data_IF_562269698096
#
_entry.id   IF_562269698096
#
_cell.length_a   1.000
_cell.length_b   1.000
_cell.length_c   1.000
_cell.angle_alpha   90.00
_cell.angle_beta   90.00
_cell.angle_gamma   90.00
#
_symmetry.space_group_name_H-M   'P 1'
#
loop_
_entity.id
_entity.type
_entity.pdbx_description
1 polymer ?
#
# COMPACT_ATOMS: atom_id res chain seq x y z
N UNK A 1 -19.11 19.67 -43.98
CA UNK A 1 -19.12 18.48 -43.35
C UNK A 1 -17.83 17.25 -43.09
N UNK A 2 -16.82 17.64 -43.62
CA UNK A 2 -15.60 16.89 -43.14
C UNK A 2 -14.83 17.49 -42.03
N UNK A 3 -15.47 18.24 -41.41
CA UNK A 3 -14.82 19.67 -40.31
C UNK A 3 -15.59 18.96 -38.73
N UNK A 4 -16.84 18.64 -39.34
CA UNK A 4 -18.08 18.80 -37.75
C UNK A 4 -17.29 17.35 -37.50
N UNK A 5 -17.33 16.19 -38.95
CA UNK A 5 -16.66 14.47 -38.74
C UNK A 5 -15.23 14.60 -37.78
N UNK A 6 -14.42 15.18 -38.48
CA UNK A 6 -12.81 15.76 -37.37
C UNK A 6 -13.42 15.96 -36.11
N UNK A 7 -13.83 17.25 -36.14
CA UNK A 7 -14.76 17.47 -34.47
C UNK A 7 -15.30 16.70 -33.98
N UNK A 8 -16.13 15.53 -33.93
CA UNK A 8 -16.58 14.18 -33.54
C UNK A 8 -15.95 13.60 -33.25
N UNK A 9 -14.79 13.24 -34.34
CA UNK A 9 -13.80 11.95 -33.95
C UNK A 9 -13.02 12.67 -32.67
N UNK A 10 -12.57 13.65 -32.71
CA UNK A 10 -11.86 14.00 -31.92
C UNK A 10 -12.29 14.26 -30.26
N UNK A 11 -13.80 14.69 -30.16
CA UNK A 11 -14.43 14.65 -29.33
C UNK A 11 -14.54 12.90 -28.68
N UNK A 12 -14.65 12.09 -29.55
CA UNK A 12 -15.25 10.98 -29.27
C UNK A 12 -13.57 10.13 -28.27
N UNK A 13 -12.52 10.19 -29.22
CA UNK A 13 -11.47 10.10 -28.43
C UNK A 13 -11.24 10.90 -27.41
N UNK A 14 -11.49 12.39 -27.16
CA UNK A 14 -11.17 12.66 -26.26
C UNK A 14 -11.82 12.03 -24.93
N UNK A 15 -12.96 11.60 -24.90
CA UNK A 15 -13.83 11.22 -24.01
C UNK A 15 -13.42 10.13 -23.56
N UNK A 16 -13.52 9.07 -24.32
CA UNK A 16 -12.84 7.95 -24.26
C UNK A 16 -11.15 7.54 -23.97
N UNK A 17 -10.57 8.38 -24.13
CA UNK A 17 -9.17 8.82 -23.16
C UNK A 17 -9.29 8.90 -21.59
N UNK A 18 -10.25 10.00 -21.53
CA UNK A 18 -10.30 10.60 -20.34
C UNK A 18 -11.02 9.09 -19.26
N UNK A 19 -12.07 8.37 -19.98
CA UNK A 19 -12.92 8.01 -19.05
C UNK A 19 -11.74 6.51 -18.66
N UNK A 20 -11.02 5.82 -19.68
CA UNK A 20 -10.20 5.08 -19.66
C UNK A 20 -9.01 5.53 -18.24
N UNK A 21 -8.65 6.93 -18.72
CA UNK A 21 -7.48 7.00 -17.43
C UNK A 21 -8.46 7.38 -15.86
N UNK A 22 -9.75 7.55 -16.08
CA UNK A 22 -10.50 7.84 -14.58
C UNK A 22 -10.37 6.67 -13.98
N UNK A 23 -10.88 5.44 -14.97
CA UNK A 23 -10.90 3.70 -14.36
C UNK A 23 -9.68 3.41 -14.07
N UNK A 24 -8.56 3.78 -14.57
CA UNK A 24 -6.96 3.34 -14.05
C UNK A 24 -6.91 3.91 -13.12
N UNK A 25 -6.73 5.54 -12.88
CA UNK A 25 -6.76 6.11 -11.66
C UNK A 25 -7.19 5.37 -10.67
N UNK A 26 -8.56 5.11 -10.67
CA UNK A 26 -9.20 4.35 -9.52
C UNK A 26 -8.68 3.35 -9.20
N UNK A 27 -8.86 2.64 -10.07
CA UNK A 27 -7.64 0.72 -9.68
C UNK A 27 -6.40 0.76 -9.17
N UNK A 28 -5.88 1.69 -9.73
CA UNK A 28 -4.75 1.94 -9.48
C UNK A 28 -4.29 2.62 -7.51
N UNK A 29 -5.75 3.07 -7.38
CA UNK A 29 -5.87 3.77 -5.80
C UNK A 29 -6.41 2.48 -5.14
N UNK A 30 -7.23 1.87 -5.68
CA UNK A 30 -7.70 0.55 -5.03
C UNK A 30 -6.61 -0.69 -4.64
N UNK A 31 -5.28 -0.47 -5.90
CA UNK A 31 -4.34 -1.29 -5.33
C UNK A 31 -3.45 -1.04 -4.74
N UNK A 32 -3.30 -0.08 -4.69
CA UNK A 32 -2.54 0.52 -3.95
C UNK A 32 -2.44 0.78 -2.54
N UNK A 33 -4.17 1.09 -2.00
CA UNK A 33 -4.84 0.67 -0.74
C UNK A 33 -4.75 -0.71 -0.16
N UNK A 34 -5.30 -1.31 -0.96
CA UNK A 34 -4.44 -2.83 -0.50
C UNK A 34 -3.60 -3.10 -0.22
N UNK A 35 -1.91 -3.11 -0.62
CA UNK A 35 -1.16 -3.35 -0.83
C UNK A 35 -0.81 -2.37 0.55
N UNK A 36 -0.89 -1.22 0.67
CA UNK A 36 -0.87 -0.30 2.20
C UNK A 36 -1.62 -1.28 3.53
N UNK A 37 -2.43 -1.67 3.37
CA UNK A 37 -3.17 -2.06 4.33
C UNK A 37 -2.78 -3.68 4.70
N UNK A 38 -1.75 -4.03 3.59
CA UNK A 38 -1.45 -5.53 3.92
C UNK A 38 -0.38 -5.77 4.86
N UNK A 39 0.43 -4.52 4.39
CA UNK A 39 1.57 -3.97 4.90
C UNK A 39 1.62 -3.68 6.80
N UNK A 40 0.68 -3.03 6.86
CA UNK A 40 0.45 -2.60 8.06
C UNK A 40 -0.33 -3.73 8.77
N UNK A 41 -1.10 -4.78 8.20
CA UNK A 41 -1.69 -5.93 8.85
C UNK A 41 -0.35 -7.00 9.50
N UNK A 42 0.48 -7.01 8.15
CA UNK A 42 1.51 -7.59 8.81
C UNK A 42 2.31 -6.92 9.71
N UNK A 43 2.65 -6.07 9.98
CA UNK A 43 3.44 -5.12 10.85
C UNK A 43 2.73 -5.46 12.22
N UNK A 44 1.73 -5.40 12.17
CA UNK A 44 0.73 -5.32 13.64
C UNK A 44 0.73 -6.86 14.10
N UNK A 45 0.51 -8.12 12.67
CA UNK A 45 0.46 -9.04 13.45
C UNK A 45 2.03 -9.66 13.64
N UNK A 46 3.31 -9.31 13.31
CA UNK A 46 4.03 -9.60 13.40
C UNK A 46 4.49 -9.34 14.91
N UNK A 47 3.82 -7.87 15.23
CA UNK A 47 4.15 -7.29 16.40
C UNK A 47 2.96 -8.01 17.68
N UNK A 48 2.16 -7.94 17.46
CA UNK A 48 0.93 -8.46 18.18
C UNK A 48 1.94 -10.58 18.91
N UNK A 49 1.97 -10.90 17.69
CA UNK A 49 3.14 -11.98 18.08
C UNK A 49 4.52 -12.20 19.67
N UNK A 50 4.82 -10.79 19.09
CA UNK A 50 6.08 -9.90 19.63
C UNK A 50 6.02 -9.61 20.83
N UNK A 51 4.90 -8.47 21.27
CA UNK A 51 4.68 -8.21 22.90
C UNK A 51 3.76 -9.31 23.53
N UNK A 52 3.22 -10.19 22.87
CA UNK A 52 2.50 -10.83 23.50
C UNK A 52 3.27 -12.12 24.44
N UNK A 53 4.56 -12.55 23.78
CA UNK A 53 5.44 -13.67 24.33
C UNK A 53 6.17 -13.22 25.56
N UNK A 54 6.18 -14.03 26.67
CA UNK A 54 6.71 -13.79 27.98
C UNK A 54 8.23 -14.02 27.74
N UNK A 55 9.06 -13.23 26.73
CA UNK A 55 10.67 -13.38 26.94
C UNK A 55 11.44 -12.84 28.13
N UNK A 56 12.56 -13.75 28.36
CA UNK A 56 13.46 -13.39 29.46
C UNK A 56 14.14 -11.61 28.35
N UNK A 57 14.59 -10.57 29.12
CA UNK A 57 14.99 -9.60 29.39
C UNK A 57 15.96 -9.60 28.09
N UNK A 58 16.91 -10.57 28.01
CA UNK A 58 18.07 -10.56 27.43
C UNK A 58 17.42 -11.54 25.38
N UNK A 59 16.74 -12.19 25.65
CA UNK A 59 15.87 -12.30 24.49
C UNK A 59 14.71 -11.92 24.04
N UNK A 60 14.45 -10.88 24.67
CA UNK A 60 12.86 -9.46 24.41
C UNK A 60 14.12 -8.32 23.35
N UNK A 61 15.45 -8.19 24.24
CA UNK A 61 16.35 -7.34 23.70
C UNK A 61 16.89 -7.64 22.34
N UNK A 62 17.30 -8.89 21.48
CA UNK A 62 17.46 -9.72 20.54
C UNK A 62 16.76 -9.43 19.77
N UNK A 63 15.37 -9.89 19.96
CA UNK A 63 14.20 -9.92 19.15
C UNK A 63 13.87 -8.37 18.79
N UNK A 64 13.62 -7.43 19.52
CA UNK A 64 13.87 -6.14 19.18
C UNK A 64 14.26 -5.62 18.26
N UNK A 65 15.78 -5.83 18.76
CA UNK A 65 16.74 -4.84 17.62
C UNK A 65 16.50 -5.70 16.34
N UNK A 66 16.21 -7.01 16.41
CA UNK A 66 15.74 -7.81 14.90
C UNK A 66 14.40 -7.42 14.00
N UNK A 67 13.58 -6.96 15.05
CA UNK A 67 12.36 -5.93 14.66
C UNK A 67 12.89 -4.65 13.56
N UNK A 68 13.52 -4.18 14.81
CA UNK A 68 13.67 -2.67 14.52
C UNK A 68 14.65 -2.47 13.23
N UNK A 69 15.61 -3.66 12.80
CA UNK A 69 16.58 -3.96 11.78
C UNK A 69 15.23 -4.37 10.31
N UNK A 70 14.39 -5.08 10.56
CA UNK A 70 13.29 -5.23 10.07
C UNK A 70 12.66 -4.78 9.25
N UNK A 71 12.02 -3.70 10.13
CA UNK A 71 10.99 -2.48 9.76
C UNK A 71 12.16 -1.43 9.68
N UNK A 72 13.10 -0.97 9.23
CA UNK A 72 14.13 0.41 9.46
C UNK A 72 13.48 1.33 10.75
N UNK A 73 12.95 0.96 11.59
CA UNK A 73 12.52 1.62 12.89
C UNK A 73 13.65 2.13 13.77
N UNK A 74 14.14 3.30 14.39
CA UNK A 74 15.05 3.66 15.19
C UNK A 74 15.00 3.23 16.24
N UNK A 75 16.06 2.93 17.10
CA UNK A 75 16.55 2.09 17.84
C UNK A 75 15.73 3.23 19.32
N UNK A 76 15.53 4.09 18.63
CA UNK A 76 15.14 5.38 20.24
C UNK A 76 13.76 5.56 20.74
N UNK A 77 13.11 4.28 19.77
CA UNK A 77 11.57 4.22 20.37
C UNK A 77 11.70 2.86 20.76
N UNK A 78 10.92 2.54 22.35
CA UNK A 78 10.86 1.55 22.27
C UNK A 78 9.58 0.89 21.99
N UNK A 79 9.43 -0.15 21.34
CA UNK A 79 8.42 -0.47 20.63
C UNK A 79 7.56 -1.09 21.32
N UNK A 80 7.40 -1.97 22.22
CA UNK A 80 6.38 -2.19 23.26
C UNK A 80 5.77 -0.78 24.56
N UNK A 81 4.66 -0.13 24.23
CA UNK A 81 3.72 0.07 25.20
C UNK A 81 3.30 -0.62 26.28
N UNK A 82 3.74 -1.23 27.13
CA UNK A 82 3.05 -2.65 27.81
C UNK A 82 3.09 -4.06 26.73
N UNK A 83 1.63 -4.44 26.75
CA UNK A 83 1.60 -5.44 25.54
C UNK A 83 0.71 -4.88 24.41
N UNK A 84 0.82 -3.68 24.01
CA UNK A 84 0.59 -3.25 22.79
C UNK A 84 1.49 -2.22 21.50
N UNK A 85 1.28 -2.03 21.11
CA UNK A 85 2.06 -1.42 20.10
C UNK A 85 1.99 0.06 19.96
N UNK A 86 3.47 0.79 20.22
CA UNK A 86 3.67 2.03 20.47
C UNK A 86 3.51 2.92 19.31
N UNK A 87 2.80 3.86 20.00
CA UNK A 87 1.90 4.78 18.60
C UNK A 87 3.44 5.14 17.93
N UNK A 88 3.92 5.78 18.75
CA UNK A 88 5.62 6.65 17.62
C UNK A 88 6.44 5.21 16.96
N UNK A 89 6.40 4.22 17.79
CA UNK A 89 7.50 3.33 16.95
C UNK A 89 6.79 2.94 15.44
N UNK A 90 5.38 2.99 15.61
CA UNK A 90 4.84 2.87 14.55
C UNK A 90 4.27 3.69 13.38
N UNK A 91 4.22 4.69 13.85
CA UNK A 91 4.77 6.23 12.89
C UNK A 91 6.15 6.32 12.28
N UNK A 92 7.03 5.49 13.11
CA UNK A 92 7.92 5.79 12.14
C UNK A 92 7.90 4.54 11.29
N UNK A 93 7.72 3.25 11.60
CA UNK A 93 7.39 2.14 10.59
C UNK A 93 6.59 2.92 9.34
N UNK A 94 5.54 3.55 9.91
CA UNK A 94 5.07 3.90 8.39
C UNK A 94 5.57 4.82 7.43
N UNK A 95 6.60 6.09 8.50
CA UNK A 95 7.45 7.04 7.64
C UNK A 95 8.60 6.15 6.64
N UNK A 96 8.83 5.09 7.20
CA UNK A 96 9.90 4.02 6.37
C UNK A 96 9.74 3.50 5.74
N UNK A 97 8.34 2.86 5.86
CA UNK A 97 8.35 0.91 4.92
C UNK A 97 6.94 1.14 4.44
N UNK A 98 5.92 1.93 4.41
CA UNK A 98 4.90 2.23 3.93
C UNK A 98 5.35 1.94 2.19
N UNK A 99 6.37 3.15 1.80
CA UNK A 99 6.07 3.21 0.32
C UNK A 99 7.01 2.32 -0.23
N UNK A 100 7.72 1.72 0.84
CA UNK A 100 8.95 1.10 0.38
C UNK A 100 8.69 -0.04 -0.66
N UNK A 101 7.45 -0.90 -0.78
CA UNK A 101 7.05 -1.76 -1.54
C UNK A 101 6.60 -1.23 -3.13
N UNK A 102 6.19 0.17 -3.49
CA UNK A 102 6.13 0.66 -4.42
C UNK A 102 7.06 -0.07 -5.91
N UNK A 103 6.98 -0.26 -6.51
CA UNK A 103 7.86 -0.37 -7.91
C UNK A 103 8.66 1.36 -8.27
N UNK A 104 9.95 1.40 -8.42
CA UNK A 104 10.09 2.16 -8.40
C UNK A 104 11.11 1.98 -10.31
N UNK A 105 10.90 1.20 -10.79
CA UNK A 105 11.34 0.71 -12.13
C UNK A 105 9.99 0.15 -12.61
N UNK A 106 10.11 0.13 -14.43
CA UNK A 106 9.32 -0.88 -15.36
C UNK A 106 9.24 -2.15 -14.93
N UNK A 107 10.33 -2.63 -14.99
CA UNK A 107 10.52 -3.87 -14.56
C UNK A 107 10.21 -4.25 -13.67
N UNK A 108 10.06 -3.51 -12.50
CA UNK A 108 9.34 -3.86 -11.26
C UNK A 108 7.59 -3.64 -10.89
N UNK A 109 7.50 -2.81 -11.96
CA UNK A 109 6.46 -2.50 -12.22
C UNK A 109 5.44 -3.68 -12.78
N UNK A 110 5.98 -4.48 -13.88
CA UNK A 110 5.89 -5.93 -14.45
C UNK A 110 5.53 -6.60 -14.22
N UNK A 111 6.26 -6.63 -12.73
CA UNK A 111 6.04 -8.10 -11.90
C UNK A 111 5.35 -7.73 -10.49
N UNK A 112 4.37 -6.60 -10.75
CA UNK A 112 3.52 -6.20 -9.37
C UNK A 112 2.58 -6.30 -9.70
N UNK A 113 1.48 -5.88 -8.42
CA UNK A 113 -0.02 -5.64 -8.60
C UNK A 113 -0.51 -5.07 -9.80
N UNK A 114 0.42 -4.42 -10.02
CA UNK A 114 -0.05 -3.12 -11.09
C UNK A 114 -0.13 -3.40 -12.36
N UNK A 115 0.59 -4.51 -12.61
CA UNK A 115 0.46 -4.80 -14.25
C UNK A 115 -0.43 -5.14 -14.76
N UNK A 116 -2.00 -5.28 -14.48
CA UNK A 116 -3.01 -5.09 -15.16
C UNK A 116 -3.37 -4.29 -16.14
N UNK A 117 -3.05 -3.10 -15.27
CA UNK A 117 -2.57 -1.65 -15.56
C UNK A 117 -2.11 -1.42 -16.92
N UNK A 118 -0.80 -2.00 -17.09
CA UNK A 118 -0.10 -2.06 -17.96
C UNK A 118 0.06 -2.75 -19.10
N UNK A 119 -0.82 -3.64 -19.16
CA UNK A 119 -1.35 -4.32 -20.18
C UNK A 119 -2.77 -3.75 -20.55
N UNK A 120 -3.65 -3.09 -20.26
CA UNK A 120 -4.40 -1.89 -21.03
C UNK A 120 -4.30 -0.62 -21.55
N UNK A 121 -2.88 -0.29 -21.00
CA UNK A 121 -2.88 1.30 -21.27
C UNK A 121 -1.20 1.16 -21.03
N UNK A 122 -0.52 0.84 -22.25
CA UNK A 122 1.17 0.62 -22.21
C UNK A 122 1.68 1.88 -21.99
N UNK A 123 0.93 3.05 -22.39
CA UNK A 123 1.56 4.16 -22.67
C UNK A 123 1.43 5.38 -21.34
N UNK A 124 0.62 4.80 -20.19
CA UNK A 124 0.36 5.57 -19.31
C UNK A 124 1.31 5.42 -18.07
N UNK A 125 2.78 4.60 -18.48
CA UNK A 125 3.35 3.42 -17.42
C UNK A 125 3.69 5.16 -16.62
N UNK A 126 4.41 5.99 -17.11
CA UNK A 126 5.13 6.83 -16.22
C UNK A 126 4.22 7.98 -15.64
N UNK A 127 3.16 8.06 -15.88
CA UNK A 127 1.87 9.04 -15.48
C UNK A 127 1.43 7.55 -13.77
N UNK A 128 1.34 6.34 -14.49
CA UNK A 128 1.01 6.07 -13.36
C UNK A 128 2.26 5.23 -12.21
N UNK A 129 3.26 5.31 -12.78
CA UNK A 129 4.74 5.00 -12.03
C UNK A 129 4.71 7.17 -10.79
N UNK A 130 4.10 7.86 -11.42
CA UNK A 130 4.10 9.29 -10.69
C UNK A 130 2.96 9.02 -10.17
N UNK A 131 1.59 9.00 -9.83
CA UNK A 131 0.84 8.56 -9.75
C UNK A 131 0.40 7.97 -8.62
N UNK A 132 1.24 6.53 -8.84
CA UNK A 132 1.62 5.94 -7.28
C UNK A 132 2.36 6.60 -6.20
N UNK A 133 3.07 6.83 -6.34
CA UNK A 133 4.54 7.53 -5.64
C UNK A 133 4.03 9.17 -5.24
N UNK A 134 3.05 9.77 -5.99
CA UNK A 134 2.39 10.83 -5.32
C UNK A 134 1.39 10.08 -4.02
N UNK A 135 0.16 9.71 -4.58
CA UNK A 135 -0.23 9.13 -3.76
C UNK A 135 -0.40 8.53 -2.86
N UNK A 136 0.87 7.20 -2.65
CA UNK A 136 1.23 6.86 -1.77
C UNK A 136 2.31 8.15 -0.62
N UNK A 137 3.05 8.84 -0.99
CA UNK A 137 3.15 10.19 -0.09
C UNK A 137 2.51 11.02 0.90
N UNK A 138 1.19 11.17 0.15
CA UNK A 138 0.01 11.57 0.42
C UNK A 138 -0.73 10.80 1.88
N UNK A 139 -0.64 9.23 1.45
CA UNK A 139 -1.13 8.29 2.24
C UNK A 139 -0.18 8.30 3.54
N UNK A 140 0.99 8.36 3.64
CA UNK A 140 2.06 8.66 4.40
C UNK A 140 2.09 9.55 5.52
N UNK A 141 1.55 10.85 4.66
CA UNK A 141 1.23 11.86 5.88
C UNK A 141 0.21 12.24 5.92
N UNK A 142 -0.78 11.60 6.18
CA UNK A 142 -2.21 11.38 6.53
C UNK A 142 -2.40 10.18 7.84
N UNK A 143 -1.51 9.27 7.16
CA UNK A 143 -1.05 8.19 8.10
C UNK A 143 -0.50 8.19 9.82
N UNK A 144 0.84 9.40 9.21
CA UNK A 144 1.27 9.68 10.29
C UNK A 144 0.13 10.95 11.53
N UNK A 145 -0.98 10.83 11.08
CA UNK A 145 -1.98 11.77 11.89
C UNK A 145 -3.30 10.97 12.49
N UNK A 146 -3.23 9.79 12.55
CA UNK A 146 -4.24 9.02 12.84
C UNK A 146 -4.19 8.00 13.89
N UNK A 147 -5.02 8.01 15.11
CA UNK A 147 -4.54 7.07 16.30
C UNK A 147 -5.17 5.49 16.29
N UNK A 148 -4.87 5.10 15.12
CA UNK A 148 -5.44 3.86 14.88
C UNK A 148 -5.96 2.56 15.70
N UNK A 149 -4.60 2.55 16.18
CA UNK A 149 -4.46 1.62 17.47
C UNK A 149 -5.62 1.35 18.26
N UNK A 150 -6.58 1.99 18.86
CA UNK A 150 -7.66 2.06 19.62
C UNK A 150 -9.18 1.73 18.84
N UNK A 151 -8.89 2.03 17.55
CA UNK A 151 -10.18 1.38 17.16
C UNK A 151 -10.40 -0.68 16.33
N UNK A 152 -9.59 -0.94 16.49
CA UNK A 152 -8.99 -2.36 15.93
C UNK A 152 -10.10 -3.40 17.05
N UNK A 153 -11.16 -3.56 16.33
CA UNK A 153 -12.07 -4.65 16.99
C UNK A 153 -11.44 -5.77 16.32
N UNK A 154 -11.02 -7.04 17.75
CA UNK A 154 -10.94 -8.30 17.07
C UNK A 154 -11.51 -9.07 15.74
N UNK A 155 -10.10 -9.55 15.14
CA UNK A 155 -11.52 -10.21 13.67
C UNK A 155 -11.65 -9.39 12.20
N UNK A 156 -11.16 -7.60 12.77
CA UNK A 156 -11.48 -7.10 11.45
C UNK A 156 -10.32 -6.74 10.56
N UNK A 157 -10.48 -7.23 9.27
CA UNK A 157 -9.56 -6.40 7.97
C UNK A 157 -9.28 -5.61 8.11
N UNK A 158 -8.13 -5.24 8.31
CA UNK A 158 -7.53 -4.25 7.91
C UNK A 158 -7.80 -3.09 6.89
N UNK A 159 -7.88 -3.98 5.45
CA UNK A 159 -8.14 -3.85 4.24
C UNK A 159 -9.44 -2.89 4.46
N UNK A 160 -10.48 -3.89 5.17
CA UNK A 160 -12.03 -3.28 4.48
C UNK A 160 -11.96 -2.19 5.93
N UNK A 161 -11.44 -1.93 6.70
CA UNK A 161 -11.66 -0.94 7.65
C UNK A 161 -10.43 0.26 6.80
N UNK A 162 -9.32 0.24 6.39
CA UNK A 162 -8.75 1.38 5.35
C UNK A 162 -9.27 1.46 3.98
N UNK A 163 -9.84 0.49 3.24
CA UNK A 163 -10.32 0.60 1.96
C UNK A 163 -11.81 0.96 1.50
N UNK A 164 -12.64 0.58 2.65
CA UNK A 164 -13.52 -0.07 2.43
C UNK A 164 -14.41 -1.06 1.57
N UNK A 165 -13.56 -2.01 1.36
CA UNK A 165 -13.49 -3.13 0.62
C UNK A 165 -12.64 -4.13 0.70
N UNK A 166 -12.79 -5.31 0.59
CA UNK A 166 -11.48 -6.11 1.24
C UNK A 166 -10.89 -6.42 0.09
N UNK A 167 -9.45 -7.00 0.32
CA UNK A 167 -8.57 -7.31 -0.33
C UNK A 167 -7.97 -8.49 -0.54
N UNK A 168 -8.55 -9.03 -1.97
CA UNK A 168 -8.26 -10.78 -1.96
C UNK A 168 -7.15 -10.53 -2.83
N UNK A 169 -6.19 -11.21 -2.41
CA UNK A 169 -4.67 -11.45 -2.82
C UNK A 169 -4.67 -12.73 -4.22
N UNK A 170 -4.38 -13.04 -5.36
CA UNK A 170 -4.17 -14.11 -5.98
C UNK A 170 -3.02 -14.14 -6.90
N UNK A 171 -2.74 -15.61 -6.74
CA UNK A 171 -1.73 -15.87 -7.64
C UNK A 171 -1.56 -15.78 -9.01
N UNK A 172 -0.83 -15.08 -10.26
CA UNK A 172 -1.26 -15.25 -11.34
C UNK A 172 0.57 -16.41 -11.64
N UNK A 173 0.62 -17.32 -12.25
CA UNK A 173 1.86 -17.99 -12.91
C UNK A 173 2.86 -17.40 -14.16
N UNK A 174 1.38 -15.92 -14.44
CA UNK A 174 2.47 -15.34 -15.80
C UNK A 174 2.40 -14.06 -15.18
N UNK A 175 1.91 -13.05 -14.69
CA UNK A 175 1.73 -11.79 -13.85
C UNK A 175 2.64 -11.54 -12.67
N UNK A 176 2.89 -12.93 -11.71
CA UNK A 176 3.10 -12.89 -10.20
C UNK A 176 1.66 -12.48 -9.76
N UNK A 177 1.85 -11.96 -8.34
CA UNK A 177 0.60 -11.42 -7.61
C UNK A 177 -0.22 -10.16 -8.22
N UNK A 178 -1.46 -10.50 -7.54
CA UNK A 178 -3.09 -9.02 -7.91
C UNK A 178 -3.67 -9.37 -6.94
N UNK A 179 -4.21 -8.31 -7.21
CA UNK A 179 -5.92 -7.73 -6.11
C UNK A 179 -6.50 -8.25 -7.16
N UNK A 180 -7.59 -8.84 -6.52
CA UNK A 180 -9.11 -9.41 -7.08
C UNK A 180 -9.82 -8.22 -6.25
N UNK A 181 -10.48 -6.96 -6.74
CA UNK A 181 -11.25 -5.93 -6.33
C UNK A 181 -11.84 -5.84 -6.87
#
# INVERSE_FOLDING_TARGET
>A
MALLLFLALLLVQVLTTSALLDHTQSALSAVLCCQQAQEVDRVANAWDRFCGTGYTTQAYAAHEERFQMTFAVPNEFSLCAGRRLHPQALMAIFRQELCRTIPKTHRALVYSPYEPFLAEAPELEEEAMEFLAQRCERVKANWTSLNWVDERGPGDSLCQVLCGHECVWKESVFSGGYYDL
#
